data_IF_125242780100
#
_entry.id   IF_125242780100
#
_cell.length_a   1.000
_cell.length_b   1.000
_cell.length_c   1.000
_cell.angle_alpha   90.00
_cell.angle_beta   90.00
_cell.angle_gamma   90.00
#
_symmetry.space_group_name_H-M   'P 1'
#
loop_
_entity.id
_entity.type
_entity.pdbx_description
1 polymer ?
#
# COMPACT_ATOMS: atom_id res chain seq x y z
N UNK A 1 -1.91 61.50 -55.53
CA UNK A 1 -2.29 60.50 -53.87
C UNK A 1 -2.63 58.89 -54.37
N UNK A 2 -1.22 58.59 -53.80
CA UNK A 2 -0.56 57.61 -54.17
C UNK A 2 -1.39 56.25 -53.09
N UNK A 3 -2.03 55.60 -53.68
CA UNK A 3 -3.03 54.54 -53.00
C UNK A 3 -1.89 53.17 -53.56
N UNK A 4 -1.04 53.20 -52.41
CA UNK A 4 -0.56 51.35 -52.18
C UNK A 4 -1.29 50.16 -52.09
N UNK A 5 -1.72 49.66 -53.09
CA UNK A 5 -2.21 47.88 -52.78
C UNK A 5 -1.00 47.22 -52.08
N UNK A 6 -1.66 46.96 -50.94
CA UNK A 6 -1.14 45.69 -49.88
C UNK A 6 -1.08 44.41 -50.90
N UNK A 7 0.28 44.14 -50.81
CA UNK A 7 0.34 42.86 -51.61
C UNK A 7 1.07 41.77 -50.66
N UNK A 8 -0.37 41.02 -49.79
CA UNK A 8 -0.17 40.18 -49.16
C UNK A 8 0.61 39.07 -49.80
N UNK A 9 1.45 38.67 -49.56
CA UNK A 9 2.78 37.48 -50.57
C UNK A 9 1.62 36.15 -50.03
N UNK A 10 1.57 35.48 -51.47
CA UNK A 10 0.78 34.13 -51.14
C UNK A 10 1.91 33.33 -50.72
N UNK A 11 3.07 33.20 -50.21
CA UNK A 11 3.72 32.59 -49.56
C UNK A 11 3.84 32.62 -47.89
N UNK A 12 3.08 33.59 -47.62
CA UNK A 12 2.21 33.55 -46.03
C UNK A 12 1.16 32.57 -46.01
N UNK A 13 0.47 32.68 -46.66
CA UNK A 13 -0.57 31.67 -46.87
C UNK A 13 -0.29 30.17 -46.54
N UNK A 14 0.64 29.46 -47.60
CA UNK A 14 1.19 27.93 -47.56
C UNK A 14 2.12 27.81 -46.59
N UNK A 15 2.81 28.70 -45.99
CA UNK A 15 3.89 28.60 -45.04
C UNK A 15 2.28 27.98 -43.40
N UNK A 16 1.50 28.69 -43.40
CA UNK A 16 0.61 28.62 -42.15
C UNK A 16 -0.25 26.83 -42.48
N UNK A 17 -0.52 27.04 -43.76
CA UNK A 17 -1.12 26.04 -43.76
C UNK A 17 -0.51 24.64 -43.96
N UNK A 18 0.71 24.99 -44.12
CA UNK A 18 1.55 23.86 -43.89
C UNK A 18 1.99 23.43 -42.37
N UNK A 19 2.06 24.13 -41.58
CA UNK A 19 2.35 24.47 -40.37
C UNK A 19 1.39 23.43 -39.46
N UNK A 20 -0.07 24.15 -39.66
CA UNK A 20 -0.86 23.54 -39.00
C UNK A 20 -1.50 21.72 -39.73
N UNK A 21 -0.97 21.70 -41.03
CA UNK A 21 -0.74 20.59 -41.01
C UNK A 21 -0.13 18.94 -40.59
N UNK A 22 1.31 20.04 -40.53
CA UNK A 22 2.04 19.34 -39.59
C UNK A 22 1.31 19.50 -38.14
N UNK A 23 1.57 19.59 -37.30
CA UNK A 23 0.71 20.29 -36.45
C UNK A 23 -0.56 19.32 -35.88
N UNK A 24 -1.76 19.21 -36.98
CA UNK A 24 -2.15 18.11 -37.25
C UNK A 24 -2.00 16.68 -37.47
N UNK A 25 -0.87 16.38 -38.11
CA UNK A 25 0.01 15.06 -38.35
C UNK A 25 0.48 14.83 -36.82
N UNK A 26 0.95 15.36 -36.33
CA UNK A 26 2.08 15.45 -34.83
C UNK A 26 1.30 15.02 -34.03
N UNK A 27 -0.29 15.90 -33.75
CA UNK A 27 -1.44 15.25 -32.64
C UNK A 27 -2.10 14.26 -33.26
N UNK A 28 -2.34 13.75 -34.61
CA UNK A 28 -2.53 12.58 -34.38
C UNK A 28 -1.77 11.45 -34.42
N UNK A 29 -0.45 11.54 -34.35
CA UNK A 29 0.50 10.65 -34.29
C UNK A 29 0.56 10.08 -32.88
N UNK A 30 0.29 11.37 -31.90
CA UNK A 30 0.49 11.60 -30.68
C UNK A 30 -1.23 10.62 -29.86
N UNK A 31 -2.07 11.03 -30.64
CA UNK A 31 -3.42 10.43 -30.08
C UNK A 31 -3.33 8.42 -30.46
N UNK A 32 -2.56 8.77 -31.63
CA UNK A 32 -2.60 7.07 -32.12
C UNK A 32 -1.78 6.31 -31.17
N UNK A 33 -0.42 7.16 -30.50
CA UNK A 33 -0.01 6.54 -30.01
C UNK A 33 -0.40 5.97 -28.52
N UNK A 34 -1.45 6.90 -28.10
CA UNK A 34 -1.90 7.20 -26.73
C UNK A 34 -2.67 5.60 -26.98
N UNK A 35 -3.79 5.80 -28.02
CA UNK A 35 -4.68 5.08 -28.40
C UNK A 35 -3.78 3.51 -28.22
N UNK A 36 -3.01 3.35 -28.84
CA UNK A 36 -2.12 1.84 -29.30
C UNK A 36 -1.22 1.36 -28.07
N UNK A 37 -0.78 2.38 -27.14
CA UNK A 37 -0.43 1.33 -26.07
C UNK A 37 -0.87 0.14 -25.06
N UNK A 38 -0.38 -0.56 -25.04
CA UNK A 38 -1.07 -1.68 -24.50
C UNK A 38 -0.99 -0.85 -22.83
N UNK A 39 -2.55 -1.31 -22.41
CA UNK A 39 -2.97 -1.30 -20.74
C UNK A 39 -1.55 -1.92 -20.06
N UNK A 40 -0.83 -1.37 -19.36
CA UNK A 40 -0.17 -1.73 -18.33
C UNK A 40 -0.68 -2.45 -17.47
N UNK A 41 -0.49 -3.78 -17.84
CA UNK A 41 -0.57 -5.17 -16.86
C UNK A 41 -0.26 -4.58 -15.28
N UNK A 42 -1.82 -5.07 -14.75
CA UNK A 42 -1.97 -5.03 -13.60
C UNK A 42 -0.66 -5.61 -12.64
N UNK A 43 -0.18 -4.48 -11.67
CA UNK A 43 1.32 -5.13 -11.08
C UNK A 43 0.45 -7.00 -10.06
N UNK A 44 1.36 -7.75 -10.06
CA UNK A 44 1.18 -8.90 -9.03
C UNK A 44 1.47 -8.21 -7.57
N UNK A 45 0.98 -9.11 -6.71
CA UNK A 45 0.91 -8.85 -5.05
C UNK A 45 2.44 -8.23 -4.76
N UNK A 46 3.65 -9.23 -5.42
CA UNK A 46 4.61 -9.14 -4.99
C UNK A 46 5.19 -7.77 -5.54
N UNK A 47 5.05 -7.62 -6.69
CA UNK A 47 5.39 -6.03 -7.53
C UNK A 47 4.81 -4.92 -6.12
N UNK A 48 3.60 -4.72 -5.89
CA UNK A 48 3.11 -4.13 -5.25
C UNK A 48 3.39 -3.78 -4.11
N UNK A 49 3.92 -4.84 -3.28
CA UNK A 49 4.77 -4.67 -1.88
C UNK A 49 5.96 -4.03 -1.71
N UNK A 50 6.80 -4.93 -2.57
CA UNK A 50 8.47 -4.55 -3.30
C UNK A 50 8.51 -3.01 -3.31
N UNK A 51 7.43 -2.19 -3.88
CA UNK A 51 7.17 -1.21 -4.31
C UNK A 51 7.21 -0.26 -3.02
N UNK A 52 6.64 -0.70 -1.44
CA UNK A 52 6.63 -0.09 -0.32
C UNK A 52 7.87 -0.11 0.39
N UNK A 53 8.43 1.01 0.44
CA UNK A 53 9.77 1.58 0.87
C UNK A 53 9.64 1.57 2.75
N UNK A 54 10.90 0.68 2.68
CA UNK A 54 10.56 -0.32 4.27
C UNK A 54 10.27 -2.09 3.39
N UNK A 55 9.96 -2.12 2.79
CA UNK A 55 9.71 -3.94 2.17
C UNK A 55 11.11 -4.00 1.90
N UNK A 56 11.79 -5.38 2.29
CA UNK A 56 12.74 -5.63 1.95
C UNK A 56 12.79 -7.09 1.71
N UNK A 57 11.90 -8.34 1.80
CA UNK A 57 12.13 -9.21 1.18
C UNK A 57 10.65 -9.72 1.24
N UNK A 58 9.84 -10.40 -0.32
CA UNK A 58 9.26 -10.51 -0.11
C UNK A 58 9.01 -11.88 -0.74
N UNK A 59 8.48 -13.31 -0.21
CA UNK A 59 8.26 -14.45 -0.94
C UNK A 59 6.74 -14.78 -0.57
N UNK A 60 6.39 -15.44 -1.60
CA UNK A 60 4.91 -16.11 -2.12
C UNK A 60 4.66 -17.26 -2.75
N UNK A 61 3.91 -17.70 -2.02
CA UNK A 61 3.93 -19.27 -2.01
C UNK A 61 2.66 -20.12 -2.81
N UNK A 62 1.84 -18.52 -3.38
CA UNK A 62 0.35 -18.79 -4.47
C UNK A 62 0.70 -18.77 -5.81
N UNK A 63 0.87 -19.58 -6.98
CA UNK A 63 0.58 -19.38 -8.61
C UNK A 63 -0.90 -19.02 -8.82
N UNK A 64 -0.45 -18.41 -10.11
CA UNK A 64 -1.80 -17.83 -10.58
C UNK A 64 -2.55 -19.32 -11.71
N UNK A 65 -4.04 -19.14 -11.73
CA UNK A 65 -4.32 -20.04 -12.63
C UNK A 65 -4.94 -19.02 -13.40
N UNK A 66 -4.87 -18.99 -15.17
CA UNK A 66 -5.41 -17.84 -15.74
C UNK A 66 -7.05 -18.33 -15.98
N UNK A 67 -7.59 -16.86 -15.80
CA UNK A 67 -8.77 -16.62 -16.17
C UNK A 67 -10.32 -16.74 -15.43
N UNK A 68 -10.10 -16.68 -13.87
CA UNK A 68 -11.14 -17.36 -13.28
C UNK A 68 -11.44 -15.77 -12.43
N UNK A 69 -10.89 -14.83 -12.48
CA UNK A 69 -11.63 -13.15 -11.71
C UNK A 69 -12.56 -13.60 -10.06
N UNK A 70 -11.80 -14.66 -9.27
CA UNK A 70 -12.19 -14.93 -8.37
C UNK A 70 -10.72 -14.73 -7.31
N UNK A 71 -11.07 -14.22 -6.38
CA UNK A 71 -9.95 -13.74 -5.30
C UNK A 71 -9.71 -14.93 -4.79
N UNK A 72 -8.21 -15.11 -5.15
CA UNK A 72 -7.62 -15.92 -4.41
C UNK A 72 -6.69 -15.49 -3.07
N UNK A 73 -6.57 -16.79 -2.11
CA UNK A 73 -5.34 -16.78 -1.50
C UNK A 73 -4.26 -16.52 -1.33
N UNK A 74 -3.70 -15.48 -0.97
CA UNK A 74 -2.13 -15.48 -1.46
C UNK A 74 -1.52 -15.51 0.59
N UNK A 75 -0.47 -16.77 0.59
CA UNK A 75 0.27 -16.97 1.43
C UNK A 75 1.27 -16.53 0.58
N UNK A 76 1.77 -15.00 1.70
CA UNK A 76 3.65 -14.61 1.66
C UNK A 76 4.47 -14.01 3.14
N UNK A 77 5.26 -14.11 2.55
CA UNK A 77 6.22 -13.73 4.21
C UNK A 77 7.10 -12.97 2.92
N UNK A 78 7.04 -11.55 4.13
CA UNK A 78 6.98 -9.71 4.43
C UNK A 78 8.49 -9.61 5.09
N UNK A 79 9.27 -9.31 5.06
CA UNK A 79 10.69 -8.90 5.90
C UNK A 79 10.53 -7.57 5.26
N UNK A 80 10.32 -6.56 6.53
CA UNK A 80 10.38 -5.15 6.44
C UNK A 80 11.83 -4.52 7.06
N UNK A 81 12.60 -3.44 6.24
CA UNK A 81 13.39 -2.61 7.41
C UNK A 81 12.90 -2.10 8.12
N UNK A 82 13.76 -1.55 9.16
CA UNK A 82 12.87 -0.77 10.47
C UNK A 82 12.77 0.52 9.89
N UNK A 83 13.03 0.65 8.47
CA UNK A 83 12.59 2.33 7.78
C UNK A 83 11.14 2.15 8.24
N UNK A 84 10.29 0.70 8.12
CA UNK A 84 8.94 1.03 8.03
C UNK A 84 8.34 2.00 9.09
N UNK A 85 9.17 1.89 10.35
CA UNK A 85 8.83 2.13 11.60
C UNK A 85 9.27 3.73 11.52
N UNK A 86 9.80 4.95 10.63
CA UNK A 86 9.99 5.70 11.39
C UNK A 86 8.91 6.74 10.81
N UNK A 87 7.76 6.31 10.03
CA UNK A 87 6.70 6.56 9.29
C UNK A 87 5.39 6.05 9.95
N UNK A 88 5.01 5.07 11.02
CA UNK A 88 4.57 4.10 11.04
C UNK A 88 2.90 4.35 10.46
N UNK A 89 2.28 5.44 10.83
CA UNK A 89 1.13 5.76 9.87
C UNK A 89 0.83 5.75 8.74
N UNK A 90 2.00 6.46 7.83
CA UNK A 90 2.52 6.87 6.09
C UNK A 90 2.78 5.19 6.08
N UNK A 91 3.46 4.25 6.12
CA UNK A 91 3.86 2.84 5.90
C UNK A 91 2.55 1.93 5.84
N UNK A 92 1.68 2.08 6.94
CA UNK A 92 0.04 1.41 7.04
C UNK A 92 -0.74 2.28 5.78
N UNK A 93 -0.41 3.29 5.64
CA UNK A 93 -1.59 3.73 4.22
C UNK A 93 -0.61 3.02 3.13
N UNK A 94 0.62 2.73 3.12
CA UNK A 94 0.89 1.99 1.66
C UNK A 94 0.73 0.93 1.68
N UNK A 95 0.71 -0.33 2.43
CA UNK A 95 0.23 -1.65 2.97
C UNK A 95 -1.49 -1.33 2.72
N UNK A 96 -1.99 -0.91 3.28
CA UNK A 96 -3.48 -0.92 3.15
C UNK A 96 -3.89 -0.45 1.21
N UNK A 97 -2.52 0.24 0.93
CA UNK A 97 -3.54 0.43 -0.75
C UNK A 97 -2.97 -0.60 -1.22
N UNK A 98 -2.62 -1.64 -0.75
CA UNK A 98 -2.17 -3.25 -1.65
C UNK A 98 -3.19 -3.84 -1.98
N UNK A 99 -3.34 -3.89 -3.60
CA UNK A 99 -4.92 -3.98 -3.84
C UNK A 99 -5.42 -5.55 -3.81
N UNK A 100 -4.74 -6.63 -3.55
CA UNK A 100 -4.64 -7.98 -3.20
C UNK A 100 -4.46 -7.96 -1.44
N UNK A 101 -5.72 -9.02 -1.81
CA UNK A 101 -5.59 -10.00 -0.09
C UNK A 101 -4.48 -10.63 0.58
N UNK A 102 -4.08 -10.12 1.98
CA UNK A 102 -3.06 -10.91 2.74
C UNK A 102 -3.61 -11.55 3.46
N UNK A 103 -4.31 -12.81 3.04
CA UNK A 103 -4.91 -14.10 3.40
C UNK A 103 -4.57 -14.84 4.54
N UNK A 104 -3.06 -14.85 4.47
CA UNK A 104 -2.06 -15.67 5.75
C UNK A 104 -0.85 -15.15 5.39
N UNK A 105 -0.33 -14.08 5.54
CA UNK A 105 0.50 -13.20 5.37
C UNK A 105 1.81 -12.71 6.50
N UNK A 106 2.78 -13.81 6.74
CA UNK A 106 3.41 -13.72 8.01
C UNK A 106 4.53 -12.67 7.72
N UNK A 107 4.42 -11.35 8.57
CA UNK A 107 5.33 -10.30 8.36
C UNK A 107 6.34 -10.26 9.41
N UNK A 108 7.67 -9.61 9.46
CA UNK A 108 8.75 -9.71 10.22
C UNK A 108 9.18 -8.50 9.77
N UNK A 109 10.06 -7.54 10.88
CA UNK A 109 10.89 -6.46 10.84
C UNK A 109 12.40 -6.83 11.03
N UNK A 110 12.96 -6.64 10.34
CA UNK A 110 14.61 -7.34 10.34
C UNK A 110 15.50 -6.37 11.32
N UNK A 111 16.17 -7.16 12.28
CA UNK A 111 16.57 -6.61 13.17
C UNK A 111 15.73 -6.80 14.44
N UNK A 112 14.58 -7.16 14.17
CA UNK A 112 13.52 -6.78 15.51
C UNK A 112 12.86 -8.46 15.52
N UNK A 113 12.62 -8.77 16.84
CA UNK A 113 11.82 -10.56 16.50
C UNK A 113 10.23 -9.83 16.75
N UNK A 114 9.72 -8.84 16.64
CA UNK A 114 8.29 -8.64 16.46
C UNK A 114 7.41 -8.68 15.09
N UNK A 115 6.73 -9.66 15.38
CA UNK A 115 5.77 -10.20 14.42
C UNK A 115 4.41 -9.52 14.04
N UNK A 116 3.97 -9.67 12.90
CA UNK A 116 2.44 -10.01 12.72
C UNK A 116 1.83 -11.14 11.86
N UNK A 117 0.71 -11.97 11.87
CA UNK A 117 0.09 -12.61 11.53
C UNK A 117 -0.97 -12.27 10.24
N UNK A 118 -0.85 -11.73 9.29
CA UNK A 118 -2.41 -11.06 8.92
C UNK A 118 -2.76 -11.81 7.79
N UNK A 119 -4.47 -11.93 7.92
CA UNK A 119 -5.55 -13.02 7.40
C UNK A 119 -6.65 -11.50 7.17
N UNK A 120 -5.95 -11.31 5.68
CA UNK A 120 -7.06 -10.61 4.80
C UNK A 120 -7.73 -11.07 3.31
N UNK A 121 -8.86 -11.17 2.97
CA UNK A 121 -8.95 -11.53 1.84
C UNK A 121 -9.23 -10.79 0.60
N UNK A 122 -9.06 -9.22 1.03
CA UNK A 122 -9.25 -8.00 0.82
C UNK A 122 -7.99 -7.07 1.07
N UNK A 123 -7.84 -5.99 0.90
CA UNK A 123 -7.06 -4.68 1.40
C UNK A 123 -7.45 -4.55 2.81
N UNK A 124 -6.16 -4.28 3.10
CA UNK A 124 -5.92 -4.40 4.55
C UNK A 124 -6.59 -3.27 5.37
N UNK A 125 -6.80 -3.16 6.70
CA UNK A 125 -7.72 -2.06 7.28
C UNK A 125 -6.02 -1.27 7.54
N UNK A 126 -6.05 0.09 7.40
CA UNK A 126 -5.30 1.04 7.88
C UNK A 126 -5.02 0.70 9.59
N UNK A 127 -6.03 1.07 10.35
CA UNK A 127 -6.09 1.45 11.66
C UNK A 127 -5.16 0.12 12.32
N UNK A 128 -5.36 -1.35 12.57
CA UNK A 128 -4.71 -2.47 12.74
C UNK A 128 -3.50 -2.15 12.64
N UNK A 129 -2.91 -2.39 11.54
CA UNK A 129 -1.50 -1.70 10.91
C UNK A 129 -0.68 -1.15 11.82
N UNK A 130 -1.14 0.06 11.38
CA UNK A 130 -0.83 1.43 11.79
C UNK A 130 -0.37 1.64 13.39
N UNK A 131 -1.85 0.49 14.45
CA UNK A 131 -1.37 0.61 15.87
C UNK A 131 -0.04 -0.56 15.70
N UNK A 132 0.06 -1.74 15.37
CA UNK A 132 1.36 -2.46 15.16
C UNK A 132 2.32 -1.74 15.23
N UNK A 133 2.59 -0.89 13.64
CA UNK A 133 3.92 -0.46 13.59
C UNK A 133 4.37 1.03 14.50
N UNK A 134 3.27 1.25 15.29
CA UNK A 134 3.39 2.26 16.26
C UNK A 134 4.05 1.61 17.78
N UNK A 135 3.22 0.60 17.90
CA UNK A 135 3.82 -0.26 18.97
C UNK A 135 5.00 -0.46 19.42
N UNK A 136 5.39 -1.72 17.90
CA UNK A 136 7.02 -1.97 17.72
C UNK A 136 8.17 -0.92 17.15
N UNK A 137 7.76 0.68 17.29
CA UNK A 137 8.37 1.59 17.02
C UNK A 137 8.65 1.86 18.60
N UNK A 138 7.50 1.68 19.19
CA UNK A 138 7.89 2.25 20.47
C UNK A 138 8.70 1.37 21.50
N UNK A 139 8.03 0.40 21.34
CA UNK A 139 9.17 -0.71 22.10
C UNK A 139 10.72 -1.18 21.92
N UNK A 140 10.74 -0.56 21.10
CA UNK A 140 12.04 -0.38 19.87
C UNK A 140 12.80 0.43 20.61
N UNK A 141 12.14 1.76 20.91
CA UNK A 141 12.84 2.66 21.67
C UNK A 141 13.20 3.23 23.32
N UNK A 142 11.86 2.51 23.71
CA UNK A 142 11.83 2.56 25.51
C UNK A 142 11.65 1.58 26.12
N UNK A 143 11.34 -0.06 25.13
CA UNK A 143 11.69 -1.47 26.21
C UNK A 143 12.35 -2.42 25.10
N UNK A 144 13.70 -1.98 25.01
CA UNK A 144 14.38 -3.04 24.02
C UNK A 144 14.62 -4.57 24.69
N UNK A 145 14.46 -5.33 23.71
CA UNK A 145 14.34 -6.91 24.49
C UNK A 145 13.08 -7.15 24.49
N UNK A 146 12.18 -6.11 24.59
CA UNK A 146 10.61 -6.27 24.32
C UNK A 146 10.30 -6.82 22.79
N UNK A 147 8.62 -7.55 22.77
CA UNK A 147 8.64 -7.77 21.22
C UNK A 147 7.14 -7.57 21.16
N UNK A 148 6.45 -7.68 19.98
CA UNK A 148 5.29 -7.54 19.93
C UNK A 148 4.29 -8.52 18.94
N UNK A 149 3.96 -9.03 18.90
CA UNK A 149 3.25 -10.51 17.88
C UNK A 149 1.91 -10.60 18.09
N UNK A 150 1.36 -9.77 16.28
CA UNK A 150 0.30 -9.55 16.62
C UNK A 150 -0.31 -10.46 15.60
N UNK A 151 -1.41 -10.90 15.62
CA UNK A 151 -2.50 -11.54 14.70
C UNK A 151 -3.64 -10.72 13.99
N UNK A 152 -3.87 -10.34 12.92
CA UNK A 152 -4.11 -9.03 12.50
C UNK A 152 -5.55 -10.03 11.24
N UNK A 153 -7.01 -9.60 11.70
CA UNK A 153 -7.84 -10.19 10.91
C UNK A 153 -8.95 -9.04 10.55
N UNK A 154 -10.00 -9.46 9.64
CA UNK A 154 -11.43 -8.51 9.45
C UNK A 154 -11.32 -8.01 10.89
N UNK A 155 -12.02 -7.24 12.00
CA UNK A 155 -12.12 -7.29 12.90
C UNK A 155 -11.98 -7.69 14.12
N UNK A 156 -10.50 -7.84 14.26
CA UNK A 156 -9.85 -9.14 15.40
C UNK A 156 -8.50 -8.01 15.17
N UNK A 157 -7.97 -7.46 16.07
CA UNK A 157 -6.28 -7.49 16.65
C UNK A 157 -5.56 -7.96 17.96
N UNK A 158 -5.49 -8.93 17.90
CA UNK A 158 -4.77 -10.03 19.47
C UNK A 158 -2.98 -9.75 19.29
N UNK A 159 -2.56 -9.07 19.97
CA UNK A 159 -1.39 -8.87 20.34
C UNK A 159 -0.79 -9.53 21.60
N UNK A 160 0.54 -9.68 21.56
CA UNK A 160 1.12 -9.90 22.83
C UNK A 160 2.33 -9.81 22.86
N UNK A 161 2.64 -9.30 24.37
CA UNK A 161 4.18 -8.83 24.03
C UNK A 161 5.13 -10.15 24.78
N UNK A 162 6.05 -9.90 23.89
CA UNK A 162 7.09 -10.80 25.24
C UNK A 162 8.18 -10.61 24.89
N UNK A 163 9.17 -11.38 25.96
CA UNK A 163 10.30 -10.84 26.12
C UNK A 163 10.52 -9.72 27.19
N UNK A 164 12.02 -9.10 27.64
CA UNK A 164 12.13 -7.82 28.79
C UNK A 164 11.43 -7.70 29.77
N UNK A 165 10.86 -6.15 30.12
CA UNK A 165 9.53 -6.62 30.89
C UNK A 165 8.47 -5.78 30.09
N UNK A 166 7.89 -7.06 30.13
CA UNK A 166 6.59 -7.77 29.13
C UNK A 166 5.40 -6.46 30.17
N UNK A 167 5.21 -6.28 31.37
CA UNK A 167 4.56 -5.64 31.95
C UNK A 167 4.57 -4.33 32.08
N UNK A 168 6.04 -3.94 32.29
CA UNK A 168 5.77 -2.32 31.69
C UNK A 168 5.87 -2.10 30.24
N UNK A 169 6.54 -3.39 29.48
CA UNK A 169 5.89 -2.40 27.95
C UNK A 169 4.82 -3.23 27.25
N UNK A 170 3.65 -3.71 27.86
CA UNK A 170 2.09 -3.24 27.95
C UNK A 170 1.58 -2.16 28.40
N UNK A 171 2.08 -1.48 29.51
CA UNK A 171 1.75 -0.28 30.21
C UNK A 171 2.07 0.99 29.24
N UNK A 172 3.09 0.74 28.87
CA UNK A 172 3.67 1.48 27.64
C UNK A 172 3.00 1.69 26.34
N UNK A 173 2.62 0.29 25.20
CA UNK A 173 1.30 0.42 24.66
C UNK A 173 0.60 0.98 24.91
N UNK A 174 -0.87 0.94 26.18
CA UNK A 174 -1.37 1.12 26.50
C UNK A 174 -1.95 3.18 25.91
N UNK A 175 -0.65 3.58 26.06
CA UNK A 175 -0.34 5.12 25.70
C UNK A 175 -0.62 5.15 24.14
N UNK A 176 -0.44 4.06 23.26
CA UNK A 176 -0.96 4.20 21.79
C UNK A 176 -2.39 4.88 21.73
N UNK A 177 -2.72 5.52 20.67
CA UNK A 177 -4.11 6.19 20.99
C UNK A 177 -4.73 4.93 20.25
N UNK A 178 -5.90 4.32 20.46
CA UNK A 178 -7.14 3.19 19.45
C UNK A 178 -7.84 4.14 19.08
N UNK A 179 -8.45 5.06 19.19
CA UNK A 179 -9.63 5.51 18.38
C UNK A 179 -9.67 4.92 17.02
N UNK A 180 -8.93 5.14 16.44
CA UNK A 180 -8.65 4.45 14.68
C UNK A 180 -9.35 2.96 15.07
N UNK A 181 -8.43 2.42 15.54
CA UNK A 181 -8.78 0.80 16.15
C UNK A 181 -10.18 0.67 16.36
N UNK A 182 -10.40 1.16 17.93
CA UNK A 182 -12.05 1.11 17.98
C UNK A 182 -12.68 1.64 16.78
N UNK A 183 -13.03 2.72 16.13
CA UNK A 183 -14.21 2.99 14.87
C UNK A 183 -13.51 2.01 13.89
N UNK A 184 -12.20 1.18 13.54
CA UNK A 184 -12.29 0.33 12.67
C UNK A 184 -13.34 -0.94 13.58
N UNK A 185 -13.06 -1.36 14.62
CA UNK A 185 -13.71 -2.71 15.41
C UNK A 185 -15.46 -2.25 14.99
N UNK A 186 -15.67 -1.23 15.82
CA UNK A 186 -17.07 -0.96 15.83
C UNK A 186 -17.68 -1.16 14.18
N UNK A 187 -17.42 -0.49 13.01
CA UNK A 187 -17.60 -1.23 11.79
C UNK A 187 -17.27 -1.89 10.70
N UNK A 188 -16.34 -3.05 11.61
CA UNK A 188 -16.04 -4.51 11.05
C UNK A 188 -16.82 -4.70 11.11
N UNK A 189 -16.98 -6.30 9.04
CA UNK A 189 -18.06 -6.53 9.91
C UNK A 189 -17.81 -8.41 9.28
N UNK A 190 -17.14 -9.09 9.96
CA UNK A 190 -16.07 -10.11 9.19
C UNK A 190 -17.04 -11.02 8.65
N UNK A 191 -17.18 -11.74 7.46
CA UNK A 191 -17.15 -12.96 7.21
C UNK A 191 -17.13 -13.90 8.19
N UNK A 192 -18.68 -14.15 8.61
CA UNK A 192 -19.42 -15.66 9.16
C UNK A 192 -19.18 -15.26 11.21
N UNK A 193 -18.64 -13.98 11.51
CA UNK A 193 -18.83 -14.06 12.88
C UNK A 193 -19.09 -12.61 13.30
N UNK A 194 -19.35 -12.26 14.92
CA UNK A 194 -18.81 -10.76 15.39
C UNK A 194 -17.59 -10.51 15.23
N UNK A 195 -17.12 -9.21 14.98
CA UNK A 195 -16.04 -8.85 16.00
C UNK A 195 -15.40 -9.62 16.93
N UNK A 196 -14.36 -9.50 17.25
CA UNK A 196 -13.58 -9.73 18.04
C UNK A 196 -12.71 -8.80 18.82
N UNK A 197 -13.13 -7.57 18.53
CA UNK A 197 -12.22 -6.26 19.11
C UNK A 197 -10.44 -6.56 19.33
N UNK A 198 -10.00 -5.32 20.01
CA UNK A 198 -8.81 -5.33 20.26
C UNK A 198 -8.45 -6.08 21.51
N UNK A 199 -7.47 -6.58 21.82
CA UNK A 199 -6.73 -7.76 22.72
C UNK A 199 -4.84 -7.09 22.82
N UNK A 200 -4.69 -6.77 23.98
CA UNK A 200 -3.40 -6.67 23.93
C UNK A 200 -2.98 -7.51 25.56
N UNK A 201 -2.44 -8.41 25.36
CA UNK A 201 -1.70 -9.56 26.54
C UNK A 201 -0.24 -9.72 26.86
#
# INVERSE_FOLDING_TARGET
MSTGRSTTSPLVGVSVVVTIALLAAWLGWLGYQAATRPDPRPLTFAEQVEAIPGVSEVEVDSNPVPGSGRIRTVTSEVVFDQAILDTPSASATRLANVSHGWSGSDWSIRGLDSTADVHYLAPVDKAPIAWWLEGVALLREQHPGSTLDCTIRYGSLDCEVRGGNAPAAREALQSIDTEAVDRWDENSHPPGGQPRGFTLR
#
